data_IF_896416679887
#
_entry.id   IF_896416679887
#
_cell.length_a   1.000
_cell.length_b   1.000
_cell.length_c   1.000
_cell.angle_alpha   90.00
_cell.angle_beta   90.00
_cell.angle_gamma   90.00
#
_symmetry.space_group_name_H-M   'P 1'
#
loop_
_entity.id
_entity.type
_entity.pdbx_description
1 polymer ?
#
# COMPACT_ATOMS: atom_id res chain seq x y z
N UNK A 1 -12.83 -13.46 -20.37
CA UNK A 1 -12.06 -12.45 -19.51
C UNK A 1 -11.80 -11.32 -20.75
N UNK A 2 -11.45 -11.52 -22.20
CA UNK A 2 -11.02 -10.70 -22.85
C UNK A 2 -11.58 -9.16 -22.96
N UNK A 3 -13.03 -9.24 -23.11
CA UNK A 3 -14.22 -8.34 -23.25
C UNK A 3 -14.18 -7.49 -22.24
N UNK A 4 -13.96 -8.18 -21.17
CA UNK A 4 -14.29 -7.68 -19.88
C UNK A 4 -12.55 -6.74 -19.42
N UNK A 5 -11.50 -6.92 -19.78
CA UNK A 5 -10.53 -6.51 -19.74
C UNK A 5 -9.98 -5.41 -20.61
N UNK A 6 -10.70 -5.22 -21.90
CA UNK A 6 -11.04 -4.87 -23.09
C UNK A 6 -11.93 -3.03 -22.24
N UNK A 7 -12.90 -3.71 -22.08
CA UNK A 7 -13.95 -2.67 -21.34
C UNK A 7 -13.43 -1.51 -20.07
N UNK A 8 -12.73 -2.55 -19.55
CA UNK A 8 -11.92 -1.58 -18.44
C UNK A 8 -10.87 -1.04 -18.76
N UNK A 9 -10.01 -1.57 -19.75
CA UNK A 9 -8.74 -0.26 -20.97
C UNK A 9 -9.26 0.43 -21.57
N UNK A 10 -10.87 0.79 -21.42
CA UNK A 10 -11.32 1.75 -22.63
C UNK A 10 -11.73 2.98 -21.31
N UNK A 11 -12.32 2.08 -20.29
CA UNK A 11 -13.07 2.76 -19.02
C UNK A 11 -11.81 3.92 -18.74
N UNK A 12 -10.99 3.06 -18.13
CA UNK A 12 -9.29 3.86 -17.55
C UNK A 12 -8.93 4.44 -18.92
N UNK A 13 -8.90 5.19 -19.77
CA UNK A 13 -8.83 5.77 -21.12
C UNK A 13 -9.74 7.15 -21.11
N UNK A 14 -10.53 6.93 -20.55
CA UNK A 14 -11.64 7.94 -20.57
C UNK A 14 -12.48 7.94 -21.74
N UNK A 15 -12.69 6.66 -22.66
CA UNK A 15 -13.18 6.59 -23.89
C UNK A 15 -14.43 5.72 -23.25
N UNK A 16 -15.37 6.34 -23.51
CA UNK A 16 -16.09 5.95 -22.73
C UNK A 16 -17.76 6.30 -22.17
N UNK A 17 -19.27 6.29 -22.49
CA UNK A 17 -20.34 7.32 -22.51
C UNK A 17 -19.80 7.53 -20.34
N UNK A 18 -20.58 8.35 -19.93
CA UNK A 18 -20.43 8.37 -18.20
C UNK A 18 -21.31 7.37 -17.88
N UNK A 19 -22.09 7.37 -18.37
CA UNK A 19 -22.41 5.14 -17.97
C UNK A 19 -21.76 4.28 -17.78
N UNK A 20 -20.88 3.51 -18.59
CA UNK A 20 -19.78 2.95 -18.26
C UNK A 20 -18.67 3.43 -17.87
N UNK A 21 -18.54 4.03 -17.28
CA UNK A 21 -17.50 5.27 -16.52
C UNK A 21 -18.05 4.91 -15.00
N UNK A 22 -19.16 5.20 -14.78
CA UNK A 22 -19.86 4.97 -13.80
C UNK A 22 -20.36 3.65 -13.29
N UNK A 23 -20.56 2.57 -13.97
CA UNK A 23 -20.58 1.21 -13.99
C UNK A 23 -19.00 0.91 -13.53
N UNK A 24 -17.96 1.13 -14.45
CA UNK A 24 -16.96 0.92 -13.91
C UNK A 24 -16.28 1.20 -12.69
N UNK A 25 -16.79 2.00 -12.27
CA UNK A 25 -16.46 2.71 -10.46
C UNK A 25 -16.94 2.10 -9.58
N UNK A 26 -18.06 1.85 -10.10
CA UNK A 26 -19.48 0.84 -9.44
C UNK A 26 -18.60 -0.15 -9.12
N UNK A 27 -18.29 -1.37 -10.24
CA UNK A 27 -17.59 -2.68 -10.29
C UNK A 27 -16.54 -2.46 -9.35
N UNK A 28 -15.27 -1.38 -10.04
CA UNK A 28 -14.47 -1.36 -8.78
C UNK A 28 -14.68 -1.20 -7.62
N UNK A 29 -15.63 -0.24 -7.05
CA UNK A 29 -16.19 -0.18 -5.32
C UNK A 29 -16.45 -1.05 -5.05
N UNK A 30 -17.03 -1.94 -5.75
CA UNK A 30 -17.34 -3.27 -5.45
C UNK A 30 -16.87 -4.22 -5.06
N UNK A 31 -15.37 -4.42 -5.99
CA UNK A 31 -14.34 -5.03 -5.73
C UNK A 31 -13.36 -4.65 -4.63
N UNK A 32 -13.27 -3.77 -4.39
CA UNK A 32 -12.65 -2.96 -3.01
C UNK A 32 -13.46 -3.26 -1.98
N UNK A 33 -14.15 -3.36 -1.82
CA UNK A 33 -15.17 -3.54 -0.77
C UNK A 33 -15.66 -4.57 -0.13
N UNK A 34 -15.42 -5.41 -1.30
CA UNK A 34 -15.35 -7.35 -0.88
C UNK A 34 -14.32 -7.43 0.17
N UNK A 35 -14.97 -7.23 1.44
CA UNK A 35 -14.30 -7.53 2.47
C UNK A 35 -14.55 -8.87 2.51
N UNK A 36 -13.77 -9.64 1.96
CA UNK A 36 -13.24 -11.11 2.22
C UNK A 36 -12.95 -11.09 4.09
N UNK A 37 -14.00 -11.90 4.40
CA UNK A 37 -14.10 -12.61 5.69
C UNK A 37 -12.72 -13.03 6.26
N UNK A 38 -11.99 -13.54 4.79
CA UNK A 38 -10.51 -14.71 4.95
C UNK A 38 -9.61 -13.60 5.13
N UNK A 39 -9.68 -11.91 4.14
CA UNK A 39 -8.29 -10.89 4.43
C UNK A 39 -8.96 -9.65 4.94
N UNK A 40 -8.08 -9.64 6.78
CA UNK A 40 -8.32 -8.54 7.39
C UNK A 40 -7.68 -7.39 6.64
N UNK A 41 -6.93 -7.36 5.57
CA UNK A 41 -6.55 -5.86 5.11
C UNK A 41 -7.34 -5.61 3.60
N UNK A 42 -7.69 -4.17 3.97
CA UNK A 42 -8.02 -3.17 2.68
C UNK A 42 -6.98 -2.99 1.66
N UNK A 43 -7.80 -3.39 0.06
CA UNK A 43 -6.94 -3.65 -0.74
C UNK A 43 -7.38 -2.24 -1.46
N UNK A 44 -6.24 -1.27 -1.81
CA UNK A 44 -6.67 -0.01 -3.09
C UNK A 44 -5.34 -0.16 -3.91
N UNK A 45 -6.47 0.07 -5.57
CA UNK A 45 -5.90 0.70 -6.46
C UNK A 45 -5.70 2.23 -6.21
N UNK A 46 -4.33 2.67 -6.50
CA UNK A 46 -4.52 3.93 -6.82
C UNK A 46 -3.92 4.39 -8.09
N UNK A 47 -4.58 5.65 -8.68
CA UNK A 47 -3.74 5.77 -10.30
C UNK A 47 -3.38 6.79 -9.76
N UNK A 48 -2.34 6.99 -10.45
CA UNK A 48 -1.04 7.99 -10.42
C UNK A 48 -0.84 8.88 -11.51
N UNK A 49 -0.84 10.07 -11.77
CA UNK A 49 -0.78 10.35 -12.75
C UNK A 49 0.98 11.04 -12.96
N UNK A 50 1.99 10.80 -13.83
CA UNK A 50 3.50 10.89 -13.78
C UNK A 50 3.78 11.32 -15.29
N UNK A 51 3.83 12.73 -15.90
CA UNK A 51 4.42 13.02 -17.19
C UNK A 51 3.00 12.80 -18.45
N UNK A 52 1.91 12.92 -17.61
CA UNK A 52 0.65 13.04 -18.96
C UNK A 52 0.63 11.05 -18.89
N UNK A 53 1.11 10.01 -17.91
CA UNK A 53 0.89 8.85 -18.19
C UNK A 53 0.45 8.48 -16.69
N UNK A 54 -0.74 7.51 -17.32
CA UNK A 54 -1.40 6.92 -15.90
C UNK A 54 -0.80 5.55 -15.71
N UNK A 55 -0.51 5.72 -14.28
CA UNK A 55 0.74 4.59 -13.53
C UNK A 55 -0.61 3.91 -12.51
N UNK A 56 -0.74 2.74 -12.39
CA UNK A 56 -1.29 2.35 -11.07
C UNK A 56 -0.64 1.76 -9.28
N UNK A 57 -0.35 2.08 -8.77
CA UNK A 57 -0.17 1.47 -7.53
C UNK A 57 -1.03 0.89 -6.50
N UNK A 58 -0.42 -0.46 -5.92
CA UNK A 58 -0.79 -1.04 -4.90
C UNK A 58 -1.27 -0.67 -3.77
N UNK A 59 -1.97 -0.64 -2.34
CA UNK A 59 -1.99 0.06 -1.20
C UNK A 59 -2.73 -0.98 -0.34
N UNK A 60 -1.96 -1.32 0.52
CA UNK A 60 -2.50 -2.75 1.18
C UNK A 60 -2.54 -1.82 3.05
N UNK A 61 -3.62 -1.64 3.49
CA UNK A 61 -3.99 -1.23 4.69
C UNK A 61 -3.96 -2.25 5.66
N UNK A 62 -3.49 -2.42 6.91
CA UNK A 62 -3.69 -3.09 8.05
C UNK A 62 -4.55 -2.20 9.53
N UNK A 63 -5.53 -1.77 9.62
CA UNK A 63 -6.08 -1.02 10.40
C UNK A 63 -6.31 -1.26 11.77
N UNK A 64 -5.17 -2.52 11.94
CA UNK A 64 -5.04 -2.84 13.83
C UNK A 64 -3.77 -3.71 13.87
N UNK A 65 -2.90 -2.79 13.16
CA UNK A 65 -1.94 -3.50 13.27
C UNK A 65 -0.90 -4.10 14.54
N UNK A 66 -0.52 -5.14 14.92
CA UNK A 66 -0.07 -5.41 16.37
C UNK A 66 1.49 -4.20 16.30
N UNK A 67 1.66 -4.10 17.05
CA UNK A 67 2.92 -3.28 17.45
C UNK A 67 3.91 -4.33 18.59
N UNK A 68 4.70 -5.51 17.49
CA UNK A 68 5.86 -6.25 18.38
C UNK A 68 6.91 -5.41 19.62
N UNK A 69 7.35 -4.50 19.04
CA UNK A 69 8.37 -3.45 19.11
C UNK A 69 8.54 -3.02 20.51
N UNK A 70 7.11 -2.75 21.16
CA UNK A 70 6.75 -2.06 22.52
C UNK A 70 6.18 -2.71 23.27
N UNK A 71 6.03 -3.38 24.40
CA UNK A 71 5.69 -3.77 25.81
C UNK A 71 5.10 -3.10 26.26
N UNK A 72 4.90 -1.52 25.99
CA UNK A 72 4.12 -0.66 26.41
C UNK A 72 2.41 -0.60 25.99
N UNK A 73 1.49 -1.34 26.71
CA UNK A 73 0.31 -1.33 25.75
C UNK A 73 -0.40 0.80 25.87
N UNK A 74 0.19 1.13 24.99
CA UNK A 74 -0.15 2.38 24.97
C UNK A 74 -1.80 2.07 23.92
N UNK A 75 -2.91 2.64 24.22
CA UNK A 75 -3.82 3.08 23.98
C UNK A 75 -4.13 3.36 22.21
N UNK A 76 -3.39 3.61 21.62
CA UNK A 76 -2.87 4.15 20.71
C UNK A 76 -3.23 2.86 19.52
N UNK A 77 -3.81 3.79 18.43
CA UNK A 77 -4.45 2.53 17.38
C UNK A 77 -3.25 2.54 16.51
N UNK A 78 -2.47 1.42 16.19
CA UNK A 78 -1.53 1.32 15.07
C UNK A 78 -2.44 0.81 14.01
N UNK A 79 -1.73 1.55 12.55
CA UNK A 79 -1.95 0.98 11.23
C UNK A 79 -0.93 0.85 10.40
N UNK A 80 -0.61 -0.17 9.71
CA UNK A 80 0.32 0.00 8.60
C UNK A 80 -0.48 -0.65 7.47
N UNK A 81 0.75 0.04 6.39
CA UNK A 81 0.63 0.35 4.94
C UNK A 81 1.74 -0.22 4.46
N UNK A 82 0.95 -0.68 3.26
CA UNK A 82 2.32 -1.26 2.19
C UNK A 82 1.85 -0.85 0.81
N UNK A 83 2.77 0.05 0.25
CA UNK A 83 2.29 0.84 -1.28
C UNK A 83 3.41 0.04 -1.92
N UNK A 84 3.21 -0.37 -3.32
CA UNK A 84 3.81 -0.89 -4.06
C UNK A 84 3.80 0.05 -5.64
N UNK A 85 4.45 0.46 -5.61
CA UNK A 85 4.58 1.62 -7.06
C UNK A 85 5.84 0.67 -7.90
N UNK A 86 5.37 0.68 -9.52
CA UNK A 86 6.15 0.84 -10.79
C UNK A 86 6.35 1.79 -11.17
N UNK A 87 7.77 2.28 -11.41
CA UNK A 87 7.66 3.83 -11.75
C UNK A 87 8.75 3.37 -13.05
N UNK A 88 7.92 3.78 -14.20
CA UNK A 88 8.33 3.23 -15.87
C UNK A 88 9.79 3.81 -15.99
N UNK A 89 10.47 2.91 -16.31
CA UNK A 89 12.13 3.47 -16.66
C UNK A 89 13.11 3.49 -15.29
N UNK A 90 12.27 3.27 -13.99
CA UNK A 90 12.97 3.47 -12.96
C UNK A 90 13.28 2.56 -11.92
N UNK A 91 11.81 1.66 -12.05
CA UNK A 91 11.88 0.25 -11.68
C UNK A 91 10.59 0.33 -10.41
N UNK A 92 10.85 -1.06 -9.42
CA UNK A 92 9.23 -1.03 -8.17
C UNK A 92 10.14 -0.45 -7.10
N UNK A 93 9.39 0.28 -6.91
CA UNK A 93 9.55 0.56 -4.94
C UNK A 93 8.29 0.09 -4.34
N UNK A 94 8.85 -0.41 -2.86
CA UNK A 94 8.10 -0.92 -1.81
C UNK A 94 7.89 -0.03 -0.68
N UNK A 95 7.16 0.18 -0.26
CA UNK A 95 6.95 1.54 0.73
C UNK A 95 6.17 1.01 2.40
N UNK A 96 6.55 0.68 3.19
CA UNK A 96 6.21 0.25 4.59
C UNK A 96 5.53 1.45 5.42
N UNK A 97 4.82 1.79 6.09
CA UNK A 97 4.62 3.04 6.43
C UNK A 97 3.99 2.22 7.78
N UNK A 98 4.38 2.87 9.23
CA UNK A 98 3.63 1.96 10.48
C UNK A 98 3.51 3.75 10.87
N UNK A 99 1.75 3.70 11.38
CA UNK A 99 1.91 4.91 11.97
C UNK A 99 0.70 4.50 13.44
N UNK A 100 1.42 5.89 14.32
CA UNK A 100 0.89 5.70 15.77
C UNK A 100 0.16 7.25 15.73
N UNK A 101 -0.65 7.39 16.11
CA UNK A 101 -1.32 8.76 15.88
C UNK A 101 -0.86 9.56 14.86
N UNK A 102 0.14 10.56 15.69
CA UNK A 102 1.01 11.46 14.84
C UNK A 102 2.37 10.93 14.58
N UNK A 103 2.90 9.53 14.87
CA UNK A 103 4.48 9.20 14.99
C UNK A 103 4.25 7.78 13.86
N UNK A 104 5.31 8.31 12.73
CA UNK A 104 4.98 7.32 11.81
C UNK A 104 6.49 6.92 11.52
N UNK A 105 6.77 5.85 11.37
CA UNK A 105 7.57 4.96 10.68
C UNK A 105 7.81 4.53 9.30
N UNK A 106 8.53 5.04 8.54
CA UNK A 106 8.83 4.74 6.80
C UNK A 106 10.16 4.25 6.61
N UNK A 107 9.85 3.05 5.94
CA UNK A 107 10.93 1.90 5.24
C UNK A 107 10.85 1.87 3.74
N UNK A 108 11.91 2.36 2.80
CA UNK A 108 11.43 2.50 1.36
C UNK A 108 12.22 1.19 1.04
N UNK A 109 12.06 0.18 0.55
CA UNK A 109 12.96 -0.31 -0.94
C UNK A 109 12.84 0.15 -1.97
N UNK A 110 13.76 0.87 -2.90
CA UNK A 110 14.37 1.21 -3.70
C UNK A 110 14.77 0.76 -5.16
N UNK A 111 14.46 1.03 -6.26
CA UNK A 111 15.35 -0.06 -7.13
C UNK A 111 16.70 0.55 -7.03
N UNK A 112 17.91 -0.45 -7.40
CA UNK A 112 19.38 0.02 -7.37
C UNK A 112 20.07 0.90 -8.00
N UNK A 113 19.25 1.45 -9.40
CA UNK A 113 19.91 2.56 -9.89
C UNK A 113 19.17 4.21 -8.90
N UNK A 114 18.64 3.90 -8.01
CA UNK A 114 17.87 5.17 -7.16
C UNK A 114 18.80 4.95 -5.79
N UNK A 115 19.14 4.23 -5.28
CA UNK A 115 19.81 4.07 -4.04
C UNK A 115 20.99 4.81 -3.63
N UNK A 116 21.36 5.11 -4.82
CA UNK A 116 22.59 6.21 -4.03
C UNK A 116 22.22 7.63 -3.95
N UNK A 117 21.26 7.95 -4.03
CA UNK A 117 19.78 8.76 -3.57
C UNK A 117 19.16 8.48 -2.52
N UNK A 118 19.83 8.04 -1.90
CA UNK A 118 18.74 7.39 -0.17
C UNK A 118 18.50 8.24 0.54
N UNK A 119 19.56 8.82 0.62
CA UNK A 119 19.76 10.31 2.03
C UNK A 119 18.60 11.59 2.14
N UNK A 120 18.72 11.69 0.51
CA UNK A 120 17.93 13.04 -0.19
C UNK A 120 16.39 12.33 0.05
N UNK A 121 16.47 11.10 -0.14
CA UNK A 121 14.91 10.56 -0.20
C UNK A 121 14.76 10.50 1.26
N UNK A 122 15.04 10.12 2.84
CA UNK A 122 14.66 9.97 3.39
C UNK A 122 14.66 11.53 3.94
N UNK A 123 15.58 12.57 3.56
CA UNK A 123 15.16 13.79 3.91
C UNK A 123 13.95 14.10 2.94
N UNK A 124 14.01 14.23 2.55
CA UNK A 124 12.53 14.99 1.57
C UNK A 124 11.36 13.87 2.31
N UNK A 125 11.09 12.59 2.84
CA UNK A 125 10.04 11.98 2.96
C UNK A 125 10.00 11.99 4.14
N UNK A 126 10.54 12.90 5.04
CA UNK A 126 10.87 13.12 6.46
C UNK A 126 10.21 15.10 6.44
N UNK A 127 10.64 15.88 5.45
CA UNK A 127 10.00 17.08 5.11
C UNK A 127 8.22 16.69 5.10
N UNK A 128 8.25 15.71 3.62
CA UNK A 128 7.17 15.29 3.52
C UNK A 128 5.75 15.37 4.64
N UNK A 129 6.18 14.26 5.75
CA UNK A 129 5.54 14.01 6.94
C UNK A 129 5.11 15.53 7.61
N UNK A 130 6.50 15.57 8.10
CA UNK A 130 6.80 17.27 9.19
C UNK A 130 5.56 18.39 8.26
N UNK A 131 4.79 18.55 7.00
CA UNK A 131 4.65 19.48 6.40
C UNK A 131 3.20 19.41 6.51
N UNK A 132 3.35 17.88 6.71
CA UNK A 132 1.08 17.16 6.96
C UNK A 132 1.04 17.05 8.68
N UNK A 133 1.62 17.75 9.07
CA UNK A 133 1.21 17.31 10.37
C UNK A 133 1.68 16.41 11.53
N UNK A 134 2.60 15.51 10.73
CA UNK A 134 3.32 14.03 11.53
C UNK A 134 4.81 14.05 11.49
N UNK A 135 4.52 13.45 12.85
CA UNK A 135 6.28 13.45 13.31
C UNK A 135 6.89 12.25 12.87
N UNK A 136 7.86 12.01 11.92
CA UNK A 136 8.89 10.94 11.61
C UNK A 136 9.68 10.49 12.45
N UNK A 137 9.38 9.48 13.21
CA UNK A 137 10.23 8.78 14.24
C UNK A 137 11.31 7.83 13.37
N UNK A 138 11.39 7.53 12.42
CA UNK A 138 12.52 6.53 11.58
C UNK A 138 11.59 6.70 10.47
N UNK A 139 12.89 6.85 9.46
CA UNK A 139 12.61 7.25 7.96
C UNK A 139 13.96 6.26 7.31
N UNK A 140 14.03 5.27 6.54
CA UNK A 140 15.19 4.93 6.07
C UNK A 140 14.57 4.26 5.02
N UNK A 141 16.00 4.29 3.83
CA UNK A 141 15.87 4.14 2.41
C UNK A 141 16.60 3.01 2.15
N UNK A 142 16.55 1.90 1.53
CA UNK A 142 17.64 0.94 0.97
C UNK A 142 17.24 0.32 -0.30
N UNK A 143 18.30 -0.35 -1.02
CA UNK A 143 18.21 -0.62 -1.85
C UNK A 143 17.10 -1.69 -2.03
N UNK A 144 16.27 -2.18 -3.35
CA UNK A 144 15.55 -3.36 -2.82
C UNK A 144 16.39 -4.68 -3.97
N UNK A 145 16.67 -5.91 -2.80
CA UNK A 145 17.26 -6.82 -2.90
C UNK A 145 16.23 -7.89 -3.76
N UNK A 146 14.65 -8.11 -2.97
CA UNK A 146 13.43 -8.68 -3.75
C UNK A 146 12.40 -7.52 -3.14
N UNK A 147 11.24 -7.69 -4.07
CA UNK A 147 10.20 -7.42 -3.34
C UNK A 147 9.51 -7.65 -2.22
N UNK A 148 8.96 -6.89 -1.35
CA UNK A 148 8.63 -7.68 -0.09
C UNK A 148 7.37 -8.60 -0.61
N UNK A 149 6.68 -9.15 0.17
CA UNK A 149 5.57 -10.00 0.33
C UNK A 149 4.63 -9.36 1.30
N UNK A 150 3.46 -9.91 0.92
CA UNK A 150 1.96 -9.46 2.05
C UNK A 150 2.48 -9.93 3.58
N UNK A 151 3.08 -11.64 3.37
CA UNK A 151 3.59 -12.10 4.86
C UNK A 151 4.13 -11.44 5.56
N UNK A 152 5.36 -10.65 5.22
CA UNK A 152 6.61 -10.07 5.97
C UNK A 152 6.00 -8.85 6.39
N UNK A 153 5.11 -8.47 5.99
CA UNK A 153 4.95 -6.96 6.11
C UNK A 153 3.19 -7.03 6.99
N UNK A 154 2.35 -8.39 7.01
CA UNK A 154 1.50 -8.18 7.74
C UNK A 154 1.42 -9.55 8.02
N UNK A 155 2.04 -9.82 9.20
CA UNK A 155 2.55 -11.28 9.12
C UNK A 155 0.89 -11.84 10.10
N UNK A 156 -0.12 -11.36 10.70
CA UNK A 156 -1.27 -11.45 11.01
C UNK A 156 -2.12 -12.05 9.99
N UNK A 157 -1.97 -11.96 9.29
CA UNK A 157 -2.98 -12.62 8.21
C UNK A 157 -3.00 -13.76 7.79
N UNK A 158 -1.90 -14.57 8.08
CA UNK A 158 -1.26 -16.25 8.64
C UNK A 158 -1.56 -16.66 9.55
N UNK A 159 -1.26 -16.09 10.69
CA UNK A 159 -1.50 -16.48 12.15
C UNK A 159 -2.74 -17.22 12.60
N UNK A 160 -3.83 -16.31 11.76
CA UNK A 160 -5.65 -16.80 11.83
C UNK A 160 -5.61 -18.41 11.23
N UNK A 161 -5.39 -18.53 9.93
CA UNK A 161 -6.01 -19.86 9.58
C UNK A 161 -5.01 -21.41 10.19
N UNK A 162 -4.56 -21.31 11.68
CA UNK A 162 -4.43 -22.39 12.44
C UNK A 162 -5.39 -22.38 13.45
N UNK A 163 -6.39 -21.77 13.67
CA UNK A 163 -7.35 -22.27 14.74
C UNK A 163 -8.81 -22.51 14.32
N UNK A 164 -8.97 -23.64 13.40
CA UNK A 164 -10.00 -24.31 13.16
C UNK A 164 -10.03 -25.18 14.27
N UNK A 165 -11.12 -24.50 15.30
CA UNK A 165 -11.31 -25.20 16.41
C UNK A 165 -12.74 -26.29 15.69
N UNK A 166 -12.13 -27.28 15.64
CA UNK A 166 -13.09 -28.19 15.10
C UNK A 166 -13.63 -28.95 16.92
N UNK A 167 -14.51 -28.15 17.46
CA UNK A 167 -14.85 -29.47 18.54
C UNK A 167 -15.75 -30.20 17.87
N UNK A 168 -15.53 -31.43 17.93
CA UNK A 168 -16.45 -32.56 17.73
C UNK A 168 -17.00 -32.58 19.05
#
# INVERSE_FOLDING_TARGET
ADHLAAAAARALRGEGSAEVQQTFRNLVSAMLVNESVYMPLNHFLIPLEQDGRKLFSELWVDADAEDKKNGRGGDGKCMRFLFKLDVEKVGLFDVILTSRDKEVEVAVACPPGVAPFSREIEKTVSQILTRNELTPVGVSVRKMERPVTLTEVFPKIFEGKNSVNVKV
#
